data_IF_572098349262
#
_entry.id   IF_572098349262
#
_cell.length_a   1.000
_cell.length_b   1.000
_cell.length_c   1.000
_cell.angle_alpha   90.00
_cell.angle_beta   90.00
_cell.angle_gamma   90.00
#
_symmetry.space_group_name_H-M   'P 1'
#
loop_
_entity.id
_entity.type
_entity.pdbx_description
1 polymer ?
#
# COMPACT_ATOMS: atom_id res chain seq x y z
N UNK A 1 -11.55 -16.90 -7.34
CA UNK A 1 -10.23 -16.51 -7.76
C UNK A 1 -9.59 -16.58 -8.75
N UNK A 2 -8.86 -15.53 -8.83
CA UNK A 2 -7.77 -15.60 -10.56
C UNK A 2 -6.72 -15.02 -9.69
N UNK A 3 -5.63 -15.57 -9.62
CA UNK A 3 -3.76 -14.93 -9.94
C UNK A 3 -3.88 -14.26 -11.18
N UNK A 4 -3.13 -13.14 -10.79
CA UNK A 4 -3.24 -12.04 -11.88
C UNK A 4 -1.97 -11.50 -12.39
N UNK A 5 -1.05 -12.60 -11.98
CA UNK A 5 0.48 -12.42 -12.56
C UNK A 5 0.65 -14.33 -13.23
N UNK A 6 1.30 -14.47 -14.37
CA UNK A 6 1.97 -15.45 -14.85
C UNK A 6 2.82 -15.35 -14.90
N UNK A 7 4.20 -16.58 -15.82
CA UNK A 7 5.33 -16.00 -16.32
C UNK A 7 4.96 -15.72 -17.30
N UNK A 8 5.65 -15.11 -18.14
CA UNK A 8 5.68 -14.53 -19.63
C UNK A 8 6.38 -15.64 -20.50
N UNK A 9 5.71 -15.64 -21.55
CA UNK A 9 5.92 -17.13 -22.54
C UNK A 9 5.58 -16.24 -23.80
N UNK A 10 6.15 -16.80 -24.95
CA UNK A 10 5.72 -16.29 -26.51
C UNK A 10 4.41 -16.48 -26.80
N UNK A 11 3.83 -17.38 -26.27
CA UNK A 11 2.07 -17.37 -26.80
C UNK A 11 1.48 -16.72 -25.35
N UNK A 12 1.71 -16.50 -24.66
CA UNK A 12 0.60 -15.94 -23.56
C UNK A 12 1.21 -14.00 -23.98
N UNK A 13 1.94 -13.48 -24.18
CA UNK A 13 2.81 -12.40 -24.31
C UNK A 13 1.47 -11.42 -24.28
N UNK A 14 1.37 -10.08 -23.86
CA UNK A 14 0.63 -9.04 -23.78
C UNK A 14 1.22 -7.73 -23.44
N UNK A 15 1.39 -6.90 -24.34
CA UNK A 15 2.70 -5.65 -24.09
C UNK A 15 1.95 -5.12 -22.99
N UNK A 16 0.83 -4.84 -22.25
CA UNK A 16 0.14 -3.89 -21.62
C UNK A 16 0.30 -5.07 -20.45
N UNK A 17 -0.03 -6.03 -20.09
CA UNK A 17 0.26 -6.72 -19.06
C UNK A 17 2.23 -7.08 -18.65
N UNK A 18 2.52 -7.16 -19.78
CA UNK A 18 3.98 -6.96 -19.15
C UNK A 18 4.73 -5.72 -19.06
N UNK A 19 4.32 -4.76 -19.09
CA UNK A 19 4.74 -3.53 -19.00
C UNK A 19 4.17 -3.40 -17.66
N UNK A 20 3.56 -3.80 -17.37
CA UNK A 20 3.04 -3.94 -15.60
C UNK A 20 3.00 -4.21 -14.99
N UNK A 21 4.07 -5.60 -15.58
CA UNK A 21 4.39 -6.28 -14.25
C UNK A 21 5.97 -6.18 -13.94
N UNK A 22 6.18 -5.13 -14.83
CA UNK A 22 7.79 -5.11 -15.02
C UNK A 22 8.48 -3.41 -15.05
N UNK A 23 7.76 -3.08 -14.35
CA UNK A 23 8.38 -1.57 -13.93
C UNK A 23 9.55 -0.89 -14.62
N UNK A 24 10.44 -1.67 -14.62
CA UNK A 24 11.92 -1.55 -14.75
C UNK A 24 11.68 -1.00 -16.44
N UNK A 25 10.99 -2.14 -17.47
CA UNK A 25 11.01 -2.02 -18.74
C UNK A 25 10.42 -1.01 -19.27
N UNK A 26 8.84 -0.84 -18.21
CA UNK A 26 8.01 -0.08 -18.85
C UNK A 26 8.67 1.82 -18.67
N UNK A 27 9.61 1.94 -17.51
CA UNK A 27 9.92 3.13 -17.52
C UNK A 27 11.24 3.26 -18.77
N UNK A 28 11.71 2.02 -19.25
CA UNK A 28 12.77 1.79 -20.44
C UNK A 28 11.95 2.58 -21.44
N UNK A 29 10.97 1.92 -22.06
CA UNK A 29 10.51 1.77 -22.81
C UNK A 29 9.37 3.38 -22.95
N UNK A 30 9.21 4.03 -21.93
CA UNK A 30 8.34 5.66 -21.88
C UNK A 30 9.61 6.38 -22.12
N UNK A 31 11.02 6.43 -21.69
CA UNK A 31 12.26 7.02 -21.77
C UNK A 31 12.95 7.09 -23.31
N UNK A 32 12.15 6.32 -24.10
CA UNK A 32 12.74 5.77 -25.39
C UNK A 32 14.09 4.95 -25.53
N UNK A 33 14.13 4.37 -24.23
CA UNK A 33 15.39 3.47 -24.28
C UNK A 33 14.90 2.08 -24.66
N UNK A 34 13.72 1.92 -24.88
CA UNK A 34 13.72 0.44 -25.13
C UNK A 34 12.26 0.92 -26.60
N UNK A 35 12.46 -0.04 -27.37
CA UNK A 35 11.12 -0.18 -28.66
C UNK A 35 10.15 -0.78 -27.84
N UNK A 36 9.32 -1.39 -27.20
CA UNK A 36 8.38 -1.80 -26.72
C UNK A 36 8.85 -3.07 -25.36
N UNK A 37 7.97 -3.49 -24.66
CA UNK A 37 7.90 -4.84 -23.62
C UNK A 37 8.54 -5.89 -24.67
N UNK A 38 7.45 -5.75 -25.91
CA UNK A 38 7.79 -7.16 -26.74
C UNK A 38 9.11 -7.14 -26.77
N UNK A 39 9.67 -6.15 -27.06
CA UNK A 39 10.63 -6.02 -27.63
C UNK A 39 12.00 -6.72 -26.78
N UNK A 40 12.41 -6.35 -25.42
CA UNK A 40 12.51 -6.69 -24.30
C UNK A 40 12.45 -8.25 -24.56
N UNK A 41 11.15 -8.50 -24.26
CA UNK A 41 10.99 -9.92 -23.79
C UNK A 41 11.40 -11.29 -24.85
N UNK A 42 11.55 -10.44 -26.06
CA UNK A 42 12.16 -11.45 -27.26
C UNK A 42 13.65 -11.45 -27.23
N UNK A 43 14.25 -10.24 -26.68
CA UNK A 43 15.57 -10.23 -26.24
C UNK A 43 16.51 -11.31 -25.43
N UNK A 44 15.66 -10.75 -24.08
CA UNK A 44 16.14 -10.79 -23.12
C UNK A 44 15.22 -11.43 -21.62
N UNK A 45 13.81 -10.95 -22.00
CA UNK A 45 13.56 -11.43 -21.05
C UNK A 45 12.36 -12.07 -20.89
N UNK A 46 12.56 -13.32 -21.93
CA UNK A 46 12.23 -14.57 -21.69
C UNK A 46 12.78 -15.16 -21.40
N UNK A 47 13.63 -15.19 -20.82
CA UNK A 47 15.29 -15.99 -20.15
C UNK A 47 15.39 -15.25 -18.81
N UNK A 48 14.77 -14.22 -18.30
CA UNK A 48 14.96 -13.66 -16.91
C UNK A 48 13.77 -13.85 -15.96
N UNK A 49 12.92 -15.20 -16.76
CA UNK A 49 11.44 -15.74 -15.68
C UNK A 49 10.38 -14.36 -15.15
N UNK A 50 10.41 -13.52 -16.13
CA UNK A 50 9.59 -12.04 -16.24
C UNK A 50 8.51 -12.80 -15.81
N UNK A 51 7.13 -11.97 -15.63
CA UNK A 51 6.03 -12.13 -14.89
C UNK A 51 5.09 -11.00 -16.28
N UNK A 52 3.93 -11.70 -16.27
CA UNK A 52 3.09 -11.10 -17.00
C UNK A 52 2.03 -10.83 -16.30
N UNK A 53 0.84 -9.82 -15.99
CA UNK A 53 -0.36 -9.57 -15.56
C UNK A 53 -1.87 -9.94 -16.89
N UNK A 54 -2.25 -10.87 -16.03
CA UNK A 54 -3.38 -10.91 -17.22
C UNK A 54 -4.27 -10.29 -17.22
N UNK A 55 -3.87 -8.75 -17.58
CA UNK A 55 -5.22 -7.91 -18.04
C UNK A 55 -6.99 -8.31 -18.13
N UNK A 56 -6.56 -8.74 -19.63
CA UNK A 56 -7.78 -8.88 -20.10
C UNK A 56 -8.42 -10.36 -19.16
N UNK A 57 -7.79 -11.19 -18.63
CA UNK A 57 -8.48 -11.87 -17.59
C UNK A 57 -9.57 -11.39 -16.68
N UNK A 58 -8.46 -10.43 -16.16
CA UNK A 58 -8.86 -9.14 -14.66
C UNK A 58 -10.24 -8.73 -15.23
N UNK A 59 -10.12 -7.58 -16.67
CA UNK A 59 -10.87 -7.27 -17.18
C UNK A 59 -12.43 -7.71 -17.16
N UNK A 60 -12.08 -9.04 -17.37
CA UNK A 60 -13.65 -9.89 -17.82
C UNK A 60 -14.53 -10.22 -16.36
N UNK A 61 -13.28 -10.44 -15.01
CA UNK A 61 -13.61 -11.04 -14.00
C UNK A 61 -14.07 -9.95 -13.24
N UNK A 62 -13.86 -8.51 -13.48
CA UNK A 62 -13.85 -7.51 -12.72
C UNK A 62 -15.78 -6.97 -13.43
N UNK A 63 -15.58 -7.87 -14.77
CA UNK A 63 -17.46 -7.03 -15.55
C UNK A 63 -18.41 -7.28 -14.22
N UNK A 64 -18.78 -8.88 -13.65
CA UNK A 64 -19.86 -9.35 -12.99
C UNK A 64 -19.36 -8.75 -11.55
N UNK A 65 -18.30 -8.28 -11.11
CA UNK A 65 -17.96 -7.27 -9.53
C UNK A 65 -18.76 -5.94 -9.88
N UNK A 66 -18.85 -6.11 -10.66
CA UNK A 66 -19.06 -4.67 -11.24
C UNK A 66 -20.53 -4.08 -11.15
N UNK A 67 -21.10 -5.01 -11.89
CA UNK A 67 -22.52 -4.91 -11.63
C UNK A 67 -23.32 -5.27 -10.50
N UNK A 68 -22.45 -5.84 -9.52
CA UNK A 68 -22.77 -5.52 -8.21
C UNK A 68 -23.17 -4.35 -7.52
N UNK A 69 -21.97 -3.46 -7.50
CA UNK A 69 -21.61 -2.63 -6.82
C UNK A 69 -22.03 -1.25 -7.67
N UNK A 70 -22.40 -1.20 -9.09
CA UNK A 70 -22.91 0.14 -9.72
C UNK A 70 -23.93 0.52 -8.92
N UNK A 71 -25.39 0.07 -8.23
CA UNK A 71 -26.14 0.94 -7.53
C UNK A 71 -25.75 0.94 -6.15
N UNK A 72 -24.32 0.95 -5.87
CA UNK A 72 -24.02 1.00 -4.62
C UNK A 72 -23.08 2.25 -4.62
N UNK A 73 -22.74 2.69 -5.52
CA UNK A 73 -22.00 4.16 -6.24
C UNK A 73 -22.73 5.40 -5.30
N UNK A 74 -22.06 6.19 -4.68
CA UNK A 74 -22.36 7.37 -4.16
C UNK A 74 -22.32 7.89 -5.55
N UNK A 75 -22.81 8.20 -6.70
CA UNK A 75 -22.61 9.76 -7.68
C UNK A 75 -23.71 9.74 -8.33
N UNK A 76 -24.09 10.69 -9.00
CA UNK A 76 -25.17 11.46 -9.43
C UNK A 76 -25.55 10.95 -11.40
N UNK A 77 -23.76 10.72 -11.44
CA UNK A 77 -23.98 9.54 -13.00
C UNK A 77 -23.51 8.46 -12.23
N UNK A 78 -22.91 7.60 -13.88
CA UNK A 78 -22.03 6.28 -13.90
C UNK A 78 -20.77 7.00 -13.98
N UNK A 79 -19.58 6.87 -12.54
CA UNK A 79 -18.25 7.37 -12.55
C UNK A 79 -17.69 7.10 -14.67
N UNK A 80 -16.85 7.93 -14.95
CA UNK A 80 -15.96 7.62 -16.14
C UNK A 80 -15.30 6.18 -15.62
N UNK A 81 -15.00 5.48 -16.78
CA UNK A 81 -14.19 4.49 -16.36
C UNK A 81 -12.76 4.63 -17.09
N UNK A 82 -11.89 3.61 -15.98
CA UNK A 82 -10.38 3.26 -16.41
C UNK A 82 -10.04 2.81 -17.70
N UNK A 83 -8.92 3.14 -18.25
CA UNK A 83 -8.67 2.03 -19.41
C UNK A 83 -8.64 0.42 -19.59
N UNK A 84 -8.62 -0.05 -17.96
CA UNK A 84 -8.70 -1.73 -17.36
C UNK A 84 -10.12 -1.54 -16.77
N UNK A 85 -11.46 -0.64 -17.17
CA UNK A 85 -12.50 -1.24 -17.28
C UNK A 85 -13.15 -0.55 -16.08
N UNK A 86 -12.06 -0.55 -14.99
CA UNK A 86 -13.35 0.15 -13.18
C UNK A 86 -13.69 1.54 -13.57
N UNK A 87 -13.89 1.82 -12.26
CA UNK A 87 -14.71 3.07 -12.22
C UNK A 87 -13.77 4.02 -11.99
N UNK A 88 -13.54 5.54 -12.34
CA UNK A 88 -12.62 6.67 -12.32
C UNK A 88 -13.55 7.27 -11.33
N UNK A 89 -13.68 7.28 -9.65
CA UNK A 89 -14.10 8.17 -8.81
C UNK A 89 -12.92 9.21 -7.83
N UNK A 90 -12.12 9.34 -8.84
CA UNK A 90 -11.12 10.57 -8.53
C UNK A 90 -11.15 11.76 -9.03
N UNK A 91 -11.97 12.57 -9.21
CA UNK A 91 -11.82 13.65 -9.78
C UNK A 91 -10.19 14.50 -9.28
N UNK A 92 -9.80 15.17 -10.19
CA UNK A 92 -8.28 15.59 -10.65
C UNK A 92 -8.39 17.27 -9.16
N UNK A 93 -9.32 17.91 -8.87
CA UNK A 93 -9.32 18.61 -7.89
C UNK A 93 -10.02 17.72 -6.46
N UNK A 94 -9.90 16.39 -6.53
CA UNK A 94 -9.81 15.70 -5.39
C UNK A 94 -8.91 14.73 -5.16
N UNK A 95 -8.38 14.45 -6.25
CA UNK A 95 -6.86 14.10 -5.92
C UNK A 95 -5.90 14.93 -5.54
N UNK A 96 -5.94 16.49 -5.54
CA UNK A 96 -5.27 17.48 -5.20
C UNK A 96 -5.26 17.75 -3.91
N UNK A 97 -6.52 17.91 -3.26
CA UNK A 97 -6.90 18.44 -2.00
C UNK A 97 -6.33 17.09 -1.18
N UNK A 98 -6.56 15.97 -1.50
CA UNK A 98 -6.12 14.84 -1.10
C UNK A 98 -4.03 14.56 -1.03
N UNK A 99 -3.63 15.32 -1.76
CA UNK A 99 -2.09 15.03 -1.84
C UNK A 99 -1.93 13.90 -2.48
N UNK A 100 -2.66 13.34 -3.79
CA UNK A 100 -2.41 12.13 -4.24
C UNK A 100 -1.13 12.98 -5.73
N UNK A 101 -0.23 12.32 -5.43
CA UNK A 101 0.66 12.30 -6.96
C UNK A 101 1.38 10.82 -7.35
N UNK A 102 1.15 11.22 -8.79
CA UNK A 102 1.69 10.32 -10.13
C UNK A 102 3.10 9.66 -9.28
N UNK A 103 2.53 8.61 -9.24
CA UNK A 103 3.58 7.37 -8.32
C UNK A 103 4.08 5.67 -9.37
N UNK A 104 5.57 5.37 -9.53
CA UNK A 104 5.95 4.32 -10.22
C UNK A 104 5.76 2.93 -9.39
N UNK A 105 5.72 3.06 -8.13
CA UNK A 105 6.03 1.91 -7.13
C UNK A 105 4.77 1.07 -6.76
N UNK A 106 5.20 -0.03 -7.37
CA UNK A 106 3.53 -0.92 -7.11
C UNK A 106 3.55 -1.30 -5.35
N UNK A 107 2.85 -1.05 -4.54
CA UNK A 107 2.41 -1.33 -3.35
C UNK A 107 1.94 -3.19 -3.59
N UNK A 108 2.14 -3.85 -3.31
CA UNK A 108 1.65 -5.11 -3.36
C UNK A 108 1.82 -5.82 -1.93
N UNK A 109 0.87 -6.06 -1.45
CA UNK A 109 0.49 -7.23 -0.22
C UNK A 109 -0.65 -8.36 -0.44
N UNK A 110 -0.16 -9.71 -0.10
CA UNK A 110 -0.92 -10.36 -0.08
C UNK A 110 -1.81 -10.36 1.30
N UNK A 111 -3.16 -10.76 0.97
CA UNK A 111 -4.13 -11.08 2.85
C UNK A 111 -3.71 -12.34 3.49
N UNK A 112 -3.75 -11.66 5.08
CA UNK A 112 -3.32 -12.95 5.80
C UNK A 112 -4.53 -14.31 5.69
N UNK A 113 -3.92 -15.11 6.18
CA UNK A 113 -4.82 -16.17 5.59
C UNK A 113 -6.19 -16.17 6.40
N UNK A 114 -6.33 -15.03 7.73
CA UNK A 114 -7.51 -15.52 8.48
C UNK A 114 -8.79 -14.41 7.43
N UNK A 115 -7.95 -13.29 6.56
CA UNK A 115 -8.73 -12.56 5.49
C UNK A 115 -9.25 -13.43 4.53
N UNK A 116 -8.30 -14.43 4.41
CA UNK A 116 -7.98 -14.93 3.03
C UNK A 116 -9.40 -15.87 2.86
N UNK A 117 -9.29 -16.96 4.51
CA UNK A 117 -10.99 -17.81 4.81
C UNK A 117 -11.77 -16.86 5.08
N UNK A 118 -11.74 -15.66 5.42
CA UNK A 118 -13.43 -15.24 5.50
C UNK A 118 -14.29 -14.69 3.50
N UNK A 119 -12.89 -14.07 3.35
CA UNK A 119 -13.13 -13.84 1.59
C UNK A 119 -13.36 -15.25 0.97
N UNK A 120 -13.23 -16.27 1.34
CA UNK A 120 -13.19 -17.55 0.51
C UNK A 120 -14.90 -18.49 0.97
N UNK A 121 -14.94 -18.13 2.26
CA UNK A 121 -16.48 -18.56 2.90
C UNK A 121 -17.23 -18.10 2.46
N UNK A 122 -17.36 -17.05 1.84
CA UNK A 122 -18.59 -16.26 1.37
C UNK A 122 -18.83 -15.73 0.19
N UNK A 123 -18.72 -16.30 -0.57
CA UNK A 123 -19.03 -15.30 -1.66
C UNK A 123 -20.06 -14.47 -2.42
N UNK A 124 -21.00 -14.44 -1.75
CA UNK A 124 -21.97 -13.56 -1.68
C UNK A 124 -22.22 -12.08 -0.96
N UNK A 125 -21.45 -12.32 0.59
CA UNK A 125 -20.81 -10.96 0.80
C UNK A 125 -19.80 -10.18 -0.11
N UNK A 126 -20.16 -9.06 0.49
CA UNK A 126 -18.89 -8.20 -0.28
C UNK A 126 -17.82 -7.68 0.44
N UNK A 127 -16.71 -7.84 0.29
CA UNK A 127 -15.44 -6.92 0.79
C UNK A 127 -15.00 -5.50 0.20
N UNK A 128 -15.01 -4.78 1.45
CA UNK A 128 -14.07 -3.83 0.36
C UNK A 128 -12.64 -3.54 1.08
N UNK A 129 -11.58 -3.24 -0.16
CA UNK A 129 -10.15 -3.34 0.47
C UNK A 129 -9.85 -2.02 -0.63
N UNK A 130 -9.58 -1.25 1.10
CA UNK A 130 -9.31 0.05 1.51
C UNK A 130 -7.85 0.59 0.95
N UNK A 131 -7.38 1.00 0.11
CA UNK A 131 -5.59 1.28 -0.29
C UNK A 131 -5.31 -0.50 -0.78
N UNK A 132 -5.80 -0.99 -1.64
CA UNK A 132 -5.49 -2.50 -2.36
C UNK A 132 -4.43 -2.20 -2.43
N UNK A 133 -3.54 -1.37 -3.19
CA UNK A 133 -2.53 -1.70 -4.05
C UNK A 133 -2.69 -2.63 -5.38
N UNK A 134 -1.46 -3.02 -5.82
CA UNK A 134 -1.64 -4.51 -6.71
C UNK A 134 -2.18 -5.19 -6.21
N UNK A 135 -2.99 -6.35 -5.98
CA UNK A 135 -3.26 -7.38 -5.72
C UNK A 135 -2.70 -8.31 -6.72
N UNK A 136 -2.01 -9.46 -5.94
CA UNK A 136 -1.37 -10.67 -6.65
C UNK A 136 -2.97 -11.71 -6.86
N UNK A 137 -3.56 -11.73 -6.39
CA UNK A 137 -5.05 -12.47 -6.38
C UNK A 137 -5.86 -11.86 -6.40
N UNK A 138 -6.97 -11.91 -7.58
CA UNK A 138 -8.10 -11.15 -7.65
C UNK A 138 -8.98 -11.80 -7.11
N UNK A 139 -9.86 -11.86 -6.42
CA UNK A 139 -11.51 -12.43 -5.60
C UNK A 139 -12.71 -11.03 -6.52
N UNK A 140 -13.73 -11.88 -6.50
CA UNK A 140 -14.81 -11.91 -7.70
C UNK A 140 -15.79 -11.17 -6.39
N UNK A 141 -15.45 -10.87 -4.97
CA UNK A 141 -16.40 -10.79 -3.95
C UNK A 141 -15.72 -9.50 -3.16
N UNK A 142 -14.49 -8.87 -3.44
CA UNK A 142 -13.55 -8.19 -2.91
C UNK A 142 -13.38 -7.07 -3.86
N UNK A 143 -13.54 -5.83 -3.60
CA UNK A 143 -13.52 -4.42 -4.16
C UNK A 143 -12.42 -3.79 -4.32
N UNK A 144 -11.82 -3.98 -5.20
CA UNK A 144 -10.37 -2.91 -4.68
C UNK A 144 -10.38 -1.53 -5.00
N UNK A 145 -10.18 -0.88 -3.95
CA UNK A 145 -10.02 0.34 -4.28
C UNK A 145 -9.11 1.31 -3.96
N UNK A 146 -8.33 1.96 -5.13
CA UNK A 146 -6.57 2.36 -4.65
C UNK A 146 -6.81 4.14 -5.09
N UNK A 147 -5.95 4.60 -5.43
CA UNK A 147 -5.42 6.08 -5.84
C UNK A 147 -4.40 5.74 -6.67
N UNK A 148 -4.06 4.36 -7.10
CA UNK A 148 -3.42 4.15 -8.54
C UNK A 148 -3.89 3.31 -9.35
N UNK A 149 -4.30 3.46 -10.61
CA UNK A 149 -4.98 3.09 -11.50
C UNK A 149 -4.34 1.58 -12.12
N UNK A 150 -4.21 0.39 -10.78
CA UNK A 150 -3.02 -0.99 -11.49
C UNK A 150 -4.11 -1.87 -12.69
N UNK A 151 -4.04 -2.50 -13.04
CA UNK A 151 -4.89 -3.42 -13.69
C UNK A 151 -6.14 -4.18 -12.63
N UNK A 152 -5.55 -4.32 -11.26
CA UNK A 152 -6.35 -5.17 -10.09
C UNK A 152 -7.76 -3.89 -9.68
N UNK A 153 -7.40 -2.63 -9.46
CA UNK A 153 -8.07 -1.76 -9.12
C UNK A 153 -9.61 -1.32 -10.12
N UNK A 154 -10.54 -1.58 -9.03
CA UNK A 154 -11.92 -1.36 -9.44
C UNK A 154 -12.52 -0.54 -9.29
N UNK A 155 -12.28 0.57 -8.22
CA UNK A 155 -12.54 2.25 -7.96
C UNK A 155 -11.33 3.00 -7.42
N UNK A 156 -11.29 3.77 -8.62
CA UNK A 156 -10.31 4.67 -8.40
C UNK A 156 -10.79 5.92 -7.46
N UNK A 157 -10.01 6.31 -6.07
CA UNK A 157 -11.16 6.68 -5.14
C UNK A 157 -9.93 7.06 -4.13
N UNK A 158 -9.93 8.14 -3.05
CA UNK A 158 -9.43 8.37 -1.70
C UNK A 158 -10.42 8.13 -0.56
N UNK A 159 -9.79 7.56 0.60
CA UNK A 159 -10.04 7.14 1.55
C UNK A 159 -10.89 8.17 2.76
N UNK A 160 -10.54 9.17 2.48
CA UNK A 160 -11.32 10.09 2.74
C UNK A 160 -12.58 10.43 2.50
N UNK A 161 -13.13 10.40 1.52
CA UNK A 161 -14.39 10.14 0.50
C UNK A 161 -14.14 9.30 -0.40
N UNK A 162 -15.03 8.03 0.51
CA UNK A 162 -15.16 6.49 -0.36
C UNK A 162 -16.49 6.81 -1.09
N UNK A 163 -17.13 6.32 -2.04
CA UNK A 163 -17.61 6.56 -3.58
C UNK A 163 -18.89 5.70 -3.03
N UNK A 164 -19.06 5.17 -1.74
CA UNK A 164 -20.15 4.60 -2.03
C UNK A 164 -21.44 4.80 -1.18
N UNK A 165 -22.58 4.40 -0.86
CA UNK A 165 -23.57 4.32 0.20
C UNK A 165 -23.39 3.59 1.55
N UNK A 166 -23.73 4.30 2.74
CA UNK A 166 -23.88 3.47 3.95
C UNK A 166 -24.46 2.50 3.75
N UNK A 167 -23.75 1.87 4.70
CA UNK A 167 -24.20 0.21 4.76
C UNK A 167 -23.89 -0.70 3.63
N UNK A 168 -22.83 -0.37 2.54
CA UNK A 168 -22.49 -0.98 1.35
C UNK A 168 -21.71 -2.78 1.06
N UNK A 169 -21.09 -2.07 2.38
CA UNK A 169 -19.77 -3.70 2.67
C UNK A 169 -19.90 -4.46 3.66
N UNK A 170 -20.08 -5.85 3.69
CA UNK A 170 -20.06 -6.81 4.62
C UNK A 170 -18.57 -7.08 5.60
N UNK A 171 -17.66 -6.39 5.01
CA UNK A 171 -16.22 -6.18 5.67
C UNK A 171 -15.22 -5.16 5.15
N UNK A 172 -14.31 -4.76 5.46
CA UNK A 172 -13.36 -4.02 5.07
C UNK A 172 -12.24 -4.11 5.59
N UNK A 173 -11.13 -3.86 4.68
CA UNK A 173 -9.91 -4.21 4.95
C UNK A 173 -9.34 -3.16 4.48
N UNK A 174 -8.14 -2.59 5.26
CA UNK A 174 -7.49 -1.64 5.46
C UNK A 174 -5.93 -2.23 5.92
N UNK A 175 -4.93 -2.69 4.89
CA UNK A 175 -3.30 -3.20 5.06
C UNK A 175 -2.56 -2.41 4.97
N UNK A 176 -1.94 -1.43 5.65
CA UNK A 176 -0.46 -0.78 6.12
C UNK A 176 -1.22 0.31 4.45
N UNK A 177 -2.21 1.31 4.81
CA UNK A 177 -2.39 2.48 4.33
C UNK A 177 -2.51 3.86 5.24
N UNK A 178 -3.74 3.68 6.54
CA UNK A 178 -4.03 4.70 7.07
C UNK A 178 -2.63 5.61 7.61
N UNK A 179 -1.32 5.17 7.70
CA UNK A 179 -0.45 6.31 7.74
C UNK A 179 0.18 6.94 6.45
N UNK A 180 -0.59 6.42 5.15
CA UNK A 180 -0.03 6.84 4.29
C UNK A 180 -1.25 8.15 4.02
N UNK A 181 -2.25 8.22 4.47
CA UNK A 181 -3.58 9.25 4.21
C UNK A 181 -3.40 10.12 5.41
N UNK A 182 -3.44 11.10 4.73
CA UNK A 182 -3.30 12.85 5.31
C UNK A 182 -4.44 13.14 6.23
N UNK A 183 -5.26 12.58 6.01
CA UNK A 183 -6.61 12.57 7.31
C UNK A 183 -7.22 11.17 7.47
N UNK A 184 -6.81 10.42 7.91
CA UNK A 184 -6.63 9.06 8.52
C UNK A 184 -8.17 9.44 9.39
N UNK A 185 -8.21 10.55 9.92
CA UNK A 185 -10.27 10.35 10.55
C UNK A 185 -11.11 10.58 9.72
N UNK A 186 -11.08 11.12 9.07
CA UNK A 186 -11.99 10.90 7.84
C UNK A 186 -12.17 9.59 6.55
N UNK A 187 -10.75 9.38 6.71
CA UNK A 187 -11.09 7.71 6.04
C UNK A 187 -11.35 6.90 7.12
N UNK A 188 -11.08 6.53 8.30
CA UNK A 188 -11.65 5.66 9.14
C UNK A 188 -13.18 5.92 9.16
N UNK A 189 -13.75 7.60 9.24
CA UNK A 189 -15.02 7.26 9.52
C UNK A 189 -16.00 7.03 7.96
N UNK A 190 -15.05 6.89 6.83
CA UNK A 190 -16.08 6.65 5.96
C UNK A 190 -15.62 5.31 5.70
N UNK A 191 -15.00 4.35 6.10
CA UNK A 191 -14.87 2.98 6.50
C UNK A 191 -15.67 2.41 7.72
N UNK A 192 -15.82 3.14 7.80
CA UNK A 192 -17.16 2.95 9.64
C UNK A 192 -18.34 3.03 8.29
N UNK A 193 -18.65 4.38 7.86
CA UNK A 193 -19.93 4.36 7.16
C UNK A 193 -20.57 3.79 6.18
N UNK A 194 -19.32 2.75 5.35
CA UNK A 194 -19.68 2.15 4.23
C UNK A 194 -19.87 0.47 4.90
N UNK A 195 -19.28 0.05 6.04
CA UNK A 195 -19.90 -0.86 6.58
C UNK A 195 -21.40 -0.90 7.01
N UNK A 196 -21.57 -2.15 6.83
CA UNK A 196 -22.89 -2.69 7.41
C UNK A 196 -23.60 -2.68 8.52
N UNK A 197 -24.65 -2.78 9.00
CA UNK A 197 -24.60 -2.74 10.91
C UNK A 197 -24.45 -3.88 11.57
N UNK A 198 -23.35 -4.31 12.34
CA UNK A 198 -23.14 -5.67 12.30
C UNK A 198 -21.66 -6.39 11.72
N UNK A 199 -21.23 -5.54 10.50
CA UNK A 199 -19.91 -5.81 9.56
C UNK A 199 -18.93 -5.40 10.15
N UNK A 200 -17.92 -6.04 9.95
CA UNK A 200 -16.53 -5.78 10.42
C UNK A 200 -15.44 -5.07 10.08
N UNK A 201 -14.17 -4.76 10.47
CA UNK A 201 -13.05 -4.36 9.82
C UNK A 201 -11.67 -5.06 10.19
N UNK A 202 -10.87 -5.08 9.13
CA UNK A 202 -9.32 -5.52 9.25
C UNK A 202 -8.83 -4.37 9.29
N UNK A 203 -7.91 -3.35 10.45
CA UNK A 203 -6.81 -2.23 9.80
C UNK A 203 -5.57 -2.71 10.72
N UNK A 204 -4.72 -2.24 9.60
CA UNK A 204 -3.54 -2.68 9.87
C UNK A 204 -2.69 -1.47 9.80
N UNK A 205 -1.62 -0.89 10.70
CA UNK A 205 -1.09 0.18 10.77
C UNK A 205 0.28 0.02 10.97
N UNK A 206 1.66 0.67 10.32
CA UNK A 206 2.95 0.52 11.60
C UNK A 206 3.03 1.46 12.75
N UNK A 207 3.46 1.32 13.74
CA UNK A 207 3.80 2.11 14.82
C UNK A 207 5.46 2.18 15.18
N UNK A 208 6.43 1.61 15.23
CA UNK A 208 7.55 1.68 15.25
C UNK A 208 9.00 1.58 14.21
N UNK A 209 7.87 1.18 12.79
CA UNK A 209 9.02 1.07 11.90
C UNK A 209 9.20 1.98 10.82
N UNK A 210 10.98 2.58 11.08
CA UNK A 210 11.35 3.67 9.89
C UNK A 210 10.55 4.14 9.27
N UNK A 211 10.79 5.61 8.53
CA UNK A 211 9.80 6.72 7.34
C UNK A 211 9.66 5.53 6.42
N UNK A 212 9.05 5.18 5.87
CA UNK A 212 8.57 4.92 4.27
C UNK A 212 7.14 5.13 3.61
N UNK A 213 7.45 6.52 3.16
CA UNK A 213 6.47 6.83 3.10
C UNK A 213 6.42 6.57 1.49
N UNK A 214 5.10 6.14 0.78
CA UNK A 214 4.65 6.28 -1.20
C UNK A 214 3.15 6.86 -0.79
N UNK A 215 3.03 8.23 -1.57
CA UNK A 215 4.23 9.49 -2.01
C UNK A 215 4.87 9.67 -0.39
N UNK A 216 3.92 9.46 0.68
CA UNK A 216 4.04 10.47 1.74
C UNK A 216 3.93 8.90 2.87
N UNK A 217 4.58 8.93 3.84
CA UNK A 217 4.28 8.23 5.61
C UNK A 217 4.02 9.60 6.40
N UNK A 218 2.81 9.71 6.54
CA UNK A 218 2.15 10.81 7.77
C UNK A 218 2.27 10.40 9.12
N UNK A 219 2.13 9.01 9.30
CA UNK A 219 1.56 8.80 10.74
C UNK A 219 1.93 7.19 11.30
N UNK A 220 2.76 7.30 12.11
CA UNK A 220 3.43 6.26 12.97
C UNK A 220 2.31 5.52 14.27
N UNK A 221 1.29 4.94 14.34
CA UNK A 221 0.05 5.24 14.97
C UNK A 221 0.64 4.02 16.37
N UNK A 222 0.37 4.46 17.45
CA UNK A 222 0.62 4.10 18.35
C UNK A 222 -0.81 2.80 18.56
N UNK A 223 -0.97 1.92 19.84
CA UNK A 223 -2.23 1.30 20.00
C UNK A 223 -3.35 2.02 20.07
N UNK A 224 -3.21 3.33 21.18
CA UNK A 224 -4.37 4.04 21.16
C UNK A 224 -4.71 5.20 20.44
N UNK A 225 -3.93 5.28 19.37
CA UNK A 225 -4.25 5.61 18.00
C UNK A 225 -4.90 5.23 17.16
N UNK A 226 -4.60 4.35 16.88
CA UNK A 226 -5.55 3.19 16.02
C UNK A 226 -6.88 3.20 16.65
N UNK A 227 -7.15 2.63 17.94
CA UNK A 227 -7.86 2.88 18.40
C UNK A 227 -8.74 4.06 18.29
N UNK A 228 -7.97 5.07 18.59
CA UNK A 228 -8.83 6.31 18.64
C UNK A 228 -9.80 7.12 17.46
N UNK A 229 -8.93 6.00 16.32
CA UNK A 229 -9.99 6.51 15.14
C UNK A 229 -11.31 5.46 14.83
N UNK A 230 -11.32 4.82 15.22
CA UNK A 230 -12.69 3.81 15.55
C UNK A 230 -13.61 3.86 16.75
N UNK A 231 -13.05 4.24 17.84
CA UNK A 231 -13.79 3.98 19.36
C UNK A 231 -15.06 4.71 19.22
N UNK A 232 -15.82 5.91 18.70
CA UNK A 232 -16.61 5.70 18.19
C UNK A 232 -17.84 4.92 17.72
N UNK A 233 -17.52 4.57 16.66
CA UNK A 233 -18.52 3.95 15.91
C UNK A 233 -18.62 2.10 16.13
N UNK A 234 -17.50 1.72 15.79
CA UNK A 234 -17.00 0.77 16.41
C UNK A 234 -17.31 -0.11 17.63
N UNK A 235 -17.25 -1.47 17.62
CA UNK A 235 -16.83 -2.36 18.69
C UNK A 235 -15.49 -3.03 18.82
N UNK A 236 -14.53 -2.59 19.65
CA UNK A 236 -13.13 -3.45 19.18
C UNK A 236 -13.62 -4.99 19.58
N UNK A 237 -12.92 -5.86 18.41
CA UNK A 237 -13.69 -7.58 18.72
C UNK A 237 -11.91 -7.78 19.47
N UNK A 238 -10.96 -7.59 18.38
CA UNK A 238 -9.69 -8.16 18.91
C UNK A 238 -8.51 -6.51 18.57
N UNK A 239 -7.28 -6.42 19.60
CA UNK A 239 -6.21 -5.57 19.30
C UNK A 239 -4.77 -6.17 19.60
N UNK A 240 -4.29 -6.77 18.47
CA UNK A 240 -3.13 -7.64 18.79
C UNK A 240 -1.61 -7.48 18.30
N UNK A 241 -0.68 -7.94 18.74
CA UNK A 241 0.65 -7.71 17.79
C UNK A 241 0.80 -9.54 16.93
N UNK A 242 0.88 -9.51 15.88
CA UNK A 242 1.36 -10.30 15.57
C UNK A 242 2.71 -10.89 15.44
N UNK A 243 3.45 -11.99 15.23
CA UNK A 243 4.74 -12.28 15.64
C UNK A 243 5.57 -11.44 14.44
N UNK A 244 4.81 -11.34 13.67
CA UNK A 244 6.06 -10.18 12.19
C UNK A 244 6.00 -8.76 12.49
N UNK A 245 5.03 -8.48 13.36
CA UNK A 245 5.40 -7.02 14.76
C UNK A 245 6.50 -7.24 15.85
N UNK A 246 7.01 -7.97 15.57
CA UNK A 246 7.79 -8.41 17.18
C UNK A 246 8.65 -7.43 16.92
N UNK A 247 9.69 -7.12 18.05
CA UNK A 247 10.48 -5.91 17.78
C UNK A 247 11.65 -6.64 17.16
N UNK A 248 12.03 -7.64 17.11
CA UNK A 248 13.24 -7.81 16.15
C UNK A 248 13.35 -7.24 14.76
N UNK A 249 12.03 -7.22 13.75
CA UNK A 249 12.00 -6.71 12.84
C UNK A 249 12.30 -5.27 12.49
N UNK A 250 11.39 -4.94 13.84
CA UNK A 250 11.97 -3.03 13.78
C UNK A 250 13.25 -2.89 13.74
N UNK A 251 13.75 -3.79 14.64
CA UNK A 251 15.58 -3.62 15.44
C UNK A 251 16.28 -4.05 14.02
N UNK A 252 15.94 -5.11 13.43
CA UNK A 252 16.71 -5.31 11.79
C UNK A 252 16.37 -4.37 10.77
N UNK A 253 15.92 -3.65 10.88
CA UNK A 253 14.97 -2.73 9.55
C UNK A 253 16.10 -1.39 10.23
N UNK A 254 15.85 -0.98 11.53
CA UNK A 254 16.39 0.44 11.86
C UNK A 254 18.02 0.06 11.73
N UNK A 255 18.43 -1.00 12.33
CA UNK A 255 19.81 -1.36 12.30
C UNK A 255 20.70 -1.48 11.07
N UNK A 256 19.75 -2.04 9.99
CA UNK A 256 20.61 -2.01 8.68
C UNK A 256 20.50 -0.72 7.67
N UNK A 257 19.27 -0.09 8.05
CA UNK A 257 18.93 1.22 7.10
C UNK A 257 20.46 2.49 8.11
N UNK A 258 20.66 2.03 9.34
CA UNK A 258 21.39 3.39 10.48
C UNK A 258 22.88 2.49 9.26
N UNK A 259 23.07 1.01 9.31
CA UNK A 259 24.74 0.71 8.56
C UNK A 259 24.71 1.38 7.71
N UNK A 260 23.72 1.31 6.62
CA UNK A 260 23.68 1.27 4.91
C UNK A 260 23.56 3.08 5.12
N UNK A 261 23.66 4.06 5.54
CA UNK A 261 24.01 5.62 5.75
C UNK A 261 25.21 5.71 5.88
N UNK A 262 25.56 4.93 6.70
CA UNK A 262 27.61 5.48 6.71
C UNK A 262 28.77 4.63 5.88
N UNK A 263 29.40 5.85 5.86
CA UNK A 263 30.76 5.54 5.57
C UNK A 263 31.20 4.03 6.10
N UNK A 264 32.06 3.41 4.72
CA UNK A 264 32.49 1.67 4.74
C UNK A 264 33.24 1.70 6.28
N UNK A 265 33.85 2.27 6.77
CA UNK A 265 35.05 2.59 7.94
C UNK A 265 34.42 2.41 9.12
N UNK A 266 32.69 3.24 9.05
CA UNK A 266 32.33 3.39 10.26
C UNK A 266 30.94 2.19 10.50
N UNK A 267 30.62 2.24 9.37
CA UNK A 267 30.21 1.00 8.93
C UNK A 267 30.22 -0.20 9.50
N UNK A 268 31.56 -0.85 9.07
CA UNK A 268 32.55 -1.87 9.86
C UNK A 268 32.58 -1.78 11.72
N UNK A 269 32.80 -0.64 11.74
CA UNK A 269 32.71 -0.09 13.32
C UNK A 269 31.43 -0.69 13.69
N UNK A 270 30.39 -0.14 13.31
CA UNK A 270 28.66 0.06 13.65
C UNK A 270 28.70 -1.44 14.37
N UNK A 271 28.71 -2.32 13.02
CA UNK A 271 28.22 -3.66 12.61
C UNK A 271 29.15 -4.45 13.56
N UNK A 272 30.22 -4.05 14.33
CA UNK A 272 30.92 -4.99 15.50
C UNK A 272 30.46 -4.78 16.94
N UNK A 273 29.24 -3.65 16.93
CA UNK A 273 28.89 -3.03 18.04
C UNK A 273 28.10 -4.02 18.76
N UNK A 274 28.04 -4.56 19.91
CA UNK A 274 27.35 -5.39 21.04
C UNK A 274 25.88 -4.32 20.98
N UNK A 275 25.34 -5.51 21.82
CA UNK A 275 23.45 -4.70 22.05
C UNK A 275 24.02 -4.07 23.51
N UNK A 276 24.68 -4.55 24.43
CA UNK A 276 24.64 -4.15 25.34
C UNK A 276 25.95 -2.68 25.37
N UNK A 277 26.91 -2.55 24.54
CA UNK A 277 27.22 -1.15 23.84
C UNK A 277 26.03 -0.41 23.55
N UNK A 278 25.14 -0.74 22.82
CA UNK A 278 24.10 0.50 22.15
C UNK A 278 23.06 0.60 23.43
N UNK A 279 23.05 -0.24 24.23
CA UNK A 279 21.95 -0.27 25.28
C UNK A 279 22.26 0.67 26.65
N UNK A 280 24.10 0.91 26.32
CA UNK A 280 24.45 1.64 27.55
C UNK A 280 24.72 3.44 26.66
N UNK A 281 24.34 2.84 25.57
CA UNK A 281 24.61 4.67 24.88
C UNK A 281 24.58 5.75 25.90
N UNK A 282 25.17 7.18 25.98
CA UNK A 282 25.01 8.14 26.15
C UNK A 282 25.48 9.39 25.70
N UNK A 283 25.11 10.58 26.31
CA UNK A 283 25.69 12.08 26.02
C UNK A 283 27.31 11.99 25.29
N UNK A 284 27.64 11.56 25.97
CA UNK A 284 28.98 11.22 25.70
C UNK A 284 29.17 10.53 23.89
N UNK A 285 28.56 9.88 23.82
CA UNK A 285 28.37 8.88 22.53
C UNK A 285 27.86 9.71 21.83
N UNK A 286 27.79 10.91 21.34
CA UNK A 286 26.62 11.58 20.55
C UNK A 286 27.85 11.62 19.58
N UNK A 287 29.43 12.14 19.79
CA UNK A 287 30.59 12.81 19.16
C UNK A 287 30.97 10.99 18.24
N UNK A 288 30.27 10.13 18.37
CA UNK A 288 30.85 9.33 17.76
C UNK A 288 30.57 8.98 16.47
N UNK A 289 31.54 8.54 14.96
CA UNK A 289 31.16 8.78 13.72
C UNK A 289 29.88 8.02 13.36
N UNK A 290 29.43 7.19 13.80
CA UNK A 290 27.88 6.27 13.42
C UNK A 290 27.17 7.26 13.92
N UNK A 291 27.08 8.00 14.68
CA UNK A 291 26.07 9.11 15.04
C UNK A 291 26.15 10.25 14.05
N UNK A 292 27.37 10.96 13.84
CA UNK A 292 27.45 12.24 13.06
C UNK A 292 27.62 11.97 11.50
N UNK A 293 27.46 10.88 11.65
CA UNK A 293 27.74 10.44 9.66
C UNK A 293 26.53 10.16 8.85
N UNK A 294 25.55 10.33 9.60
CA UNK A 294 24.20 10.47 8.89
C UNK A 294 23.56 11.12 8.23
N UNK A 295 23.44 11.45 7.10
CA UNK A 295 22.71 12.67 5.99
C UNK A 295 21.48 13.10 6.78
N UNK A 296 20.76 13.96 6.10
CA UNK A 296 19.88 14.40 6.45
C UNK A 296 18.12 13.29 6.31
N UNK A 297 18.65 12.80 4.94
CA UNK A 297 17.78 11.60 5.00
C UNK A 297 17.46 10.36 5.65
N UNK A 298 18.38 9.79 5.86
CA UNK A 298 18.26 9.33 6.77
C UNK A 298 18.44 9.53 8.48
N UNK A 299 18.80 10.78 8.91
CA UNK A 299 18.31 11.23 9.90
C UNK A 299 16.57 11.26 10.01
N UNK A 300 16.02 11.88 8.85
CA UNK A 300 14.37 11.87 9.28
C UNK A 300 14.12 10.55 8.90
N UNK A 301 14.32 9.20 8.26
CA UNK A 301 14.12 8.02 7.87
C UNK A 301 13.72 7.36 9.38
N UNK A 302 15.26 7.42 10.38
CA UNK A 302 15.55 6.67 11.12
C UNK A 302 15.04 7.57 12.28
N UNK A 303 14.24 8.51 12.74
CA UNK A 303 14.47 10.07 13.73
C UNK A 303 13.64 8.97 15.04
N UNK A 304 14.35 9.53 16.17
CA UNK A 304 13.37 9.17 17.46
C UNK A 304 12.37 9.92 17.87
N UNK A 305 12.10 11.55 16.92
CA UNK A 305 11.34 12.73 16.93
C UNK A 305 12.14 13.95 16.26
N UNK A 306 10.96 14.87 15.37
CA UNK A 306 11.39 15.69 14.95
C UNK A 306 10.92 16.66 15.58
N UNK A 307 11.64 18.02 15.22
CA UNK A 307 10.99 19.59 15.49
C UNK A 307 10.49 20.45 14.00
N UNK A 308 9.04 20.79 14.44
CA UNK A 308 8.90 22.13 13.49
C UNK A 308 8.63 22.93 14.14
N UNK A 309 9.33 24.49 13.49
CA UNK A 309 8.89 25.74 14.08
C UNK A 309 8.56 26.32 13.11
N UNK A 310 7.05 26.71 13.27
CA UNK A 310 6.72 27.22 12.08
C UNK A 310 6.00 29.02 12.58
N UNK A 311 5.54 29.64 11.84
CA UNK A 311 4.84 31.03 12.07
C UNK A 311 3.49 31.14 11.25
N UNK A 312 2.50 31.35 11.54
CA UNK A 312 1.48 31.38 11.34
C UNK A 312 1.59 32.92 10.13
N UNK A 313 1.00 32.48 9.09
CA UNK A 313 0.99 32.99 7.84
C UNK A 313 0.09 34.47 8.09
#
# INVERSE_FOLDING_TARGET
>A
MLETSIPATFENFDEQGYLQANADVAVAVREGRLKSGRYHFEIIGHTENRQIVRVATIVEARKRKLSRIVNLLQWSEVPPRLPTGGYNCLPDELAEIAGVVPTESVSQHDYIDMIKDKIEKDEDKLFLDAGAGFRPVYYNNVVNLEIVPYATTDVLAILEKIPFRDGSFDFVISNAVLEHVRDPFAAAREMARVLKPGGEMFVHVPFLQPYHGYPHHYYNMTKDGLRNLFDRDMEVLSHTVPFYFHPVWVASWFFNSWANGLSAKTKEFFEKLTIKELMSFAVKDMKQPYVQELNESKQFELASGTFLIARKR
#
